data_IF_945836535024
#
_entry.id   IF_945836535024
#
_cell.length_a   1.000
_cell.length_b   1.000
_cell.length_c   1.000
_cell.angle_alpha   90.00
_cell.angle_beta   90.00
_cell.angle_gamma   90.00
#
_symmetry.space_group_name_H-M   'P 1'
#
loop_
_entity.id
_entity.type
_entity.pdbx_description
1 polymer ?
2 non-polymer ?
3 water ?
#
# COMPACT_ATOMS: atom_id res chain seq x y z
N UNK A 14 -8.61 -17.28 -5.24
CA UNK A 14 -8.10 -15.97 -5.75
C UNK A 14 -7.93 -14.92 -4.63
N UNK A 15 -6.68 -14.50 -4.42
CA UNK A 15 -6.35 -13.65 -3.28
C UNK A 15 -6.74 -12.20 -3.53
N UNK A 16 -7.22 -11.51 -2.46
CA UNK A 16 -7.46 -10.06 -2.56
C UNK A 16 -6.15 -9.25 -2.51
N UNK A 17 -6.17 -8.06 -3.08
CA UNK A 17 -5.13 -7.06 -2.84
C UNK A 17 -5.64 -5.94 -1.91
N UNK A 18 -4.75 -5.45 -1.06
CA UNK A 18 -5.10 -4.51 -0.01
C UNK A 18 -4.17 -3.32 0.01
N UNK A 19 -4.75 -2.13 -0.06
CA UNK A 19 -4.06 -0.86 0.24
C UNK A 19 -4.52 -0.38 1.60
N UNK A 20 -3.61 -0.19 2.53
CA UNK A 20 -3.97 0.29 3.83
C UNK A 20 -3.38 1.68 4.06
N UNK A 21 -4.21 2.62 4.52
CA UNK A 21 -3.76 3.87 5.09
C UNK A 21 -3.20 3.52 6.43
N UNK A 22 -1.97 3.91 6.70
CA UNK A 22 -1.31 3.55 7.94
C UNK A 22 -0.98 4.73 8.83
N UNK A 23 -0.59 4.44 10.07
CA UNK A 23 -0.10 5.49 10.99
C UNK A 23 0.47 4.96 12.30
N UNK A 25 -3.39 4.43 13.61
CA UNK A 25 -3.09 4.43 15.03
C UNK A 25 -1.59 4.59 15.27
N UNK A 26 -1.21 5.57 16.10
CA UNK A 26 0.17 5.66 16.55
C UNK A 26 0.44 4.77 17.78
N UNK A 27 0.15 3.47 17.62
CA UNK A 27 0.40 2.43 18.63
C UNK A 27 0.74 1.05 18.02
N UNK A 28 0.28 -0.03 18.66
CA UNK A 28 -0.48 0.07 19.90
C UNK A 28 -0.59 -1.19 20.74
N UNK A 29 -1.78 -1.77 20.76
CA UNK A 29 -2.09 -2.92 21.64
C UNK A 29 -3.59 -3.09 21.92
N UNK A 30 -4.19 -2.08 22.52
CA UNK A 30 -5.67 -1.99 22.63
C UNK A 30 -6.12 -0.60 22.23
N UNK A 31 -6.34 -0.38 20.93
CA UNK A 31 -6.30 0.99 20.37
C UNK A 31 -7.58 1.52 19.76
N UNK A 32 -7.74 1.36 18.44
CA UNK A 32 -8.79 2.06 17.73
C UNK A 32 -9.44 1.35 16.55
N UNK A 33 -10.17 2.14 15.76
CA UNK A 33 -11.01 1.68 14.66
C UNK A 33 -10.18 1.03 13.58
N UNK A 34 -9.00 1.59 13.36
CA UNK A 34 -8.12 1.20 12.25
C UNK A 34 -7.44 -0.12 12.55
N UNK A 35 -6.89 -0.22 13.76
CA UNK A 35 -6.23 -1.43 14.16
C UNK A 35 -7.22 -2.59 14.18
N UNK A 36 -8.45 -2.31 14.59
CA UNK A 36 -9.48 -3.35 14.66
C UNK A 36 -10.00 -3.72 13.26
N UNK A 37 -9.88 -2.80 12.31
CA UNK A 37 -10.12 -3.11 10.91
C UNK A 37 -9.01 -4.00 10.31
N UNK A 38 -7.78 -3.84 10.76
CA UNK A 38 -6.65 -4.64 10.23
C UNK A 38 -6.70 -6.07 10.73
N UNK A 39 -7.21 -6.27 11.92
CA UNK A 39 -7.00 -7.52 12.59
C UNK A 39 -7.97 -8.65 12.35
N UNK A 40 -9.26 -8.36 12.34
CA UNK A 40 -9.93 -7.69 11.26
C UNK A 40 -9.95 -8.47 9.97
N UNK A 41 -9.26 -7.93 9.00
CA UNK A 41 -9.09 -8.56 7.73
C UNK A 41 -8.17 -9.75 7.85
N UNK A 42 -7.25 -9.71 8.79
CA UNK A 42 -6.38 -10.86 9.02
C UNK A 42 -7.10 -12.11 9.51
N UNK A 43 -8.21 -11.92 10.23
CA UNK A 43 -9.07 -13.02 10.65
C UNK A 43 -9.95 -13.47 9.50
N UNK A 44 -10.45 -12.49 8.75
CA UNK A 44 -11.52 -12.68 7.77
C UNK A 44 -11.09 -13.06 6.37
N UNK A 45 -9.94 -12.56 5.92
CA UNK A 45 -9.50 -12.82 4.56
C UNK A 45 -8.88 -14.20 4.43
N UNK A 46 -9.00 -14.81 3.23
CA UNK A 46 -8.30 -16.05 2.95
C UNK A 46 -6.82 -15.92 3.28
N UNK A 47 -6.36 -16.79 4.17
CA UNK A 47 -4.96 -16.92 4.54
C UNK A 47 -4.07 -17.16 3.30
N UNK A 48 -3.04 -16.30 3.11
CA UNK A 48 -2.14 -16.40 1.95
C UNK A 48 -0.98 -17.39 2.14
N UNK A 49 -0.62 -18.03 1.03
CA UNK A 49 0.61 -18.83 0.93
C UNK A 49 1.82 -17.95 1.22
N UNK A 50 1.76 -16.70 0.71
CA UNK A 50 2.80 -15.68 0.90
C UNK A 50 2.28 -14.24 0.56
N UNK A 51 3.07 -13.24 0.94
CA UNK A 51 2.70 -11.85 0.71
C UNK A 51 3.81 -11.02 0.10
N UNK A 52 3.45 -10.23 -0.89
CA UNK A 52 4.28 -9.16 -1.41
C UNK A 52 3.86 -7.84 -0.70
N UNK A 53 4.72 -7.32 0.17
CA UNK A 53 4.55 -6.06 0.87
C UNK A 53 5.13 -4.89 0.06
N UNK A 54 4.27 -3.91 -0.25
CA UNK A 54 4.70 -2.61 -0.84
C UNK A 54 4.49 -1.49 0.21
N UNK A 55 5.56 -0.78 0.54
CA UNK A 55 5.45 0.37 1.47
C UNK A 55 5.84 1.67 0.83
N UNK A 56 5.10 2.75 1.17
CA UNK A 56 5.50 4.16 0.91
C UNK A 56 6.97 4.42 1.19
N UNK A 57 7.43 3.82 2.25
CA UNK A 57 8.77 4.08 2.74
C UNK A 57 9.90 3.27 2.04
N UNK A 58 9.62 2.43 1.05
CA UNK A 58 10.70 1.77 0.22
C UNK A 58 10.59 2.39 -1.18
N UNK A 59 11.15 3.60 -1.31
CA UNK A 59 11.01 4.48 -2.48
C UNK A 59 12.45 4.72 -2.97
N UNK A 60 12.82 4.04 -4.07
CA UNK A 60 14.24 3.84 -4.43
C UNK A 60 14.36 4.21 -5.89
N UNK A 61 15.55 4.55 -6.39
CA UNK A 61 15.72 4.54 -7.84
C UNK A 61 15.89 3.09 -8.29
N UNK A 62 15.05 2.66 -9.22
CA UNK A 62 14.95 1.25 -9.61
C UNK A 62 14.06 0.45 -8.67
N UNK A 63 13.66 -0.73 -9.13
CA UNK A 63 12.82 -1.65 -8.38
C UNK A 63 13.75 -2.65 -7.68
N UNK A 64 13.55 -2.80 -6.38
CA UNK A 64 14.21 -3.79 -5.57
C UNK A 64 13.23 -4.80 -5.01
N UNK A 65 13.74 -6.00 -4.64
CA UNK A 65 13.00 -7.12 -4.09
C UNK A 65 13.92 -7.75 -3.04
N UNK A 66 13.37 -8.14 -1.89
CA UNK A 66 14.13 -8.89 -0.90
C UNK A 66 13.39 -10.21 -0.63
N UNK A 67 14.12 -11.27 -0.36
CA UNK A 67 13.47 -12.49 0.08
C UNK A 67 13.59 -12.59 1.58
N UNK A 68 14.23 -11.59 2.19
CA UNK A 68 14.29 -11.44 3.65
C UNK A 68 15.03 -12.59 4.35
N UNK A 69 16.27 -12.83 3.91
CA UNK A 69 17.15 -13.84 4.51
C UNK A 69 18.09 -13.26 5.58
N UNK A 70 17.66 -12.15 6.20
CA UNK A 70 18.44 -11.48 7.25
C UNK A 70 17.72 -10.24 7.76
N UNK A 84 17.95 2.12 10.86
CA UNK A 84 16.81 2.87 10.31
C UNK A 84 15.51 2.88 11.16
N UNK A 85 14.81 1.76 11.31
CA UNK A 85 13.48 1.78 11.98
C UNK A 85 13.45 1.06 13.32
N UNK A 86 12.79 1.70 14.28
CA UNK A 86 12.83 1.21 15.69
C UNK A 86 11.71 0.12 15.82
N UNK A 87 11.75 -0.84 14.89
CA UNK A 87 10.72 -1.90 14.71
C UNK A 87 11.29 -3.37 14.53
N UNK A 88 10.43 -4.37 14.64
CA UNK A 88 10.86 -5.77 14.47
C UNK A 88 9.68 -6.63 14.05
N UNK A 89 9.74 -7.15 12.83
CA UNK A 89 8.70 -8.03 12.30
C UNK A 89 9.38 -9.21 11.61
N UNK A 90 9.59 -10.32 12.39
CA UNK A 90 10.43 -11.45 11.95
C UNK A 90 9.67 -12.49 11.13
N UNK A 91 9.03 -12.02 10.06
CA UNK A 91 8.31 -12.89 9.16
C UNK A 91 9.34 -13.70 8.38
N UNK A 92 9.02 -14.97 8.07
CA UNK A 92 9.94 -15.75 7.25
C UNK A 92 9.88 -15.28 5.81
N UNK A 93 11.02 -15.28 5.13
CA UNK A 93 11.07 -14.92 3.75
C UNK A 93 10.62 -16.05 2.86
N UNK A 94 10.39 -15.71 1.60
CA UNK A 94 10.05 -16.67 0.58
C UNK A 94 10.94 -16.42 -0.63
N UNK A 95 12.11 -17.10 -0.68
CA UNK A 95 12.98 -16.95 -1.87
C UNK A 95 12.30 -17.37 -3.16
N UNK A 96 11.39 -18.36 -3.10
CA UNK A 96 10.58 -18.80 -4.26
C UNK A 96 9.70 -17.68 -4.84
N UNK A 97 8.96 -17.02 -3.96
CA UNK A 97 8.17 -15.85 -4.38
C UNK A 97 9.05 -14.73 -4.93
N UNK A 98 10.21 -14.50 -4.31
CA UNK A 98 11.16 -13.46 -4.82
C UNK A 98 11.61 -13.69 -6.25
N UNK A 99 11.95 -14.94 -6.58
CA UNK A 99 12.41 -15.32 -7.92
C UNK A 99 11.26 -15.22 -8.88
N UNK A 100 10.10 -15.70 -8.43
CA UNK A 100 8.89 -15.58 -9.22
C UNK A 100 8.50 -14.10 -9.51
N UNK A 101 8.78 -13.21 -8.56
CA UNK A 101 8.59 -11.75 -8.73
C UNK A 101 9.57 -11.23 -9.76
N UNK A 102 10.85 -11.62 -9.65
CA UNK A 102 11.87 -11.16 -10.59
C UNK A 102 11.54 -11.59 -12.01
N UNK A 103 11.11 -12.85 -12.18
CA UNK A 103 10.76 -13.42 -13.49
C UNK A 103 9.53 -12.77 -14.12
N UNK A 104 8.47 -12.67 -13.33
CA UNK A 104 7.26 -11.97 -13.73
C UNK A 104 7.51 -10.52 -14.23
N UNK A 105 8.36 -9.79 -13.52
CA UNK A 105 8.71 -8.39 -13.86
C UNK A 105 9.67 -8.20 -15.04
N UNK A 106 10.50 -9.20 -15.32
CA UNK A 106 11.48 -9.11 -16.42
C UNK A 106 10.73 -8.73 -17.69
N UNK A 107 11.31 -7.85 -18.53
CA UNK A 107 12.64 -7.23 -18.45
C UNK A 107 12.85 -6.00 -17.53
N UNK A 108 11.88 -5.65 -16.67
CA UNK A 108 12.14 -4.63 -15.61
C UNK A 108 13.36 -5.10 -14.82
N UNK A 109 14.46 -4.32 -14.84
CA UNK A 109 15.62 -4.72 -14.01
C UNK A 109 15.38 -4.69 -12.50
N UNK A 110 15.52 -5.84 -11.84
CA UNK A 110 15.36 -5.91 -10.38
C UNK A 110 16.65 -6.23 -9.65
N UNK A 111 16.88 -5.49 -8.56
CA UNK A 111 17.96 -5.69 -7.63
C UNK A 111 17.42 -6.62 -6.52
N UNK A 112 18.17 -7.68 -6.23
CA UNK A 112 17.70 -8.62 -5.22
C UNK A 112 18.55 -8.56 -3.96
N UNK A 113 17.96 -8.07 -2.87
CA UNK A 113 18.67 -8.02 -1.61
C UNK A 113 18.51 -9.35 -0.87
N UNK A 114 19.58 -9.76 -0.16
CA UNK A 114 19.50 -10.92 0.75
C UNK A 114 18.75 -10.51 2.01
N UNK A 115 19.27 -9.49 2.68
CA UNK A 115 18.75 -8.95 3.93
C UNK A 115 17.34 -8.33 3.74
N UNK A 116 16.50 -8.46 4.77
CA UNK A 116 15.23 -7.74 4.84
C UNK A 116 15.47 -6.22 4.94
N UNK A 117 14.57 -5.39 4.44
CA UNK A 117 14.59 -3.94 4.80
C UNK A 117 13.77 -3.72 6.07
N UNK A 118 14.20 -2.84 6.94
CA UNK A 118 13.37 -2.49 8.09
C UNK A 118 11.97 -2.07 7.66
N UNK A 119 10.97 -2.42 8.46
CA UNK A 119 9.60 -1.99 8.25
C UNK A 119 9.41 -0.62 8.88
N UNK A 120 8.89 0.33 8.13
CA UNK A 120 8.39 1.58 8.74
C UNK A 120 7.34 1.32 9.85
N UNK A 121 7.23 2.22 10.83
CA UNK A 121 6.25 2.08 11.91
C UNK A 121 4.83 1.80 11.44
N UNK A 122 4.43 2.51 10.39
CA UNK A 122 3.10 2.36 9.83
C UNK A 122 2.84 0.99 9.25
N UNK A 123 3.83 0.45 8.52
CA UNK A 123 3.70 -0.86 7.87
C UNK A 123 3.72 -1.97 8.90
N UNK A 124 4.67 -1.87 9.81
CA UNK A 124 4.80 -2.71 10.97
C UNK A 124 3.52 -2.71 11.82
N UNK A 125 2.88 -1.55 11.92
CA UNK A 125 1.64 -1.36 12.64
C UNK A 125 0.51 -2.11 11.98
N UNK A 126 0.47 -2.06 10.65
CA UNK A 126 -0.55 -2.85 9.91
C UNK A 126 -0.30 -4.36 10.01
N UNK A 127 0.94 -4.78 9.86
CA UNK A 127 1.29 -6.19 9.89
C UNK A 127 1.19 -6.84 11.28
N UNK A 128 1.62 -6.15 12.34
CA UNK A 128 1.50 -6.72 13.71
C UNK A 128 0.06 -6.93 14.15
N UNK A 129 -0.84 -6.08 13.66
CA UNK A 129 -2.26 -6.20 13.91
C UNK A 129 -2.91 -7.26 13.03
N UNK A 130 -2.46 -7.35 11.77
CA UNK A 130 -3.10 -8.15 10.76
C UNK A 130 -2.77 -9.62 10.96
N UNK A 131 -1.47 -9.91 11.06
CA UNK A 131 -0.95 -11.26 11.23
C UNK A 131 0.04 -11.24 12.37
N UNK A 132 -0.46 -11.11 13.61
CA UNK A 132 0.36 -10.94 14.81
C UNK A 132 1.52 -11.89 14.93
N UNK A 133 1.37 -13.11 14.45
CA UNK A 133 2.35 -14.16 14.73
C UNK A 133 3.57 -14.14 13.80
N UNK A 134 3.53 -13.28 12.79
CA UNK A 134 4.60 -13.17 11.81
C UNK A 134 4.96 -14.56 11.26
N UNK A 135 3.94 -15.28 10.82
CA UNK A 135 4.07 -16.68 10.33
C UNK A 135 3.69 -16.88 8.86
N UNK A 136 3.47 -15.76 8.17
CA UNK A 136 3.19 -15.78 6.73
C UNK A 136 4.47 -15.42 5.96
N UNK A 137 4.91 -16.30 5.03
CA UNK A 137 6.13 -16.03 4.27
C UNK A 137 5.96 -14.77 3.44
N UNK A 138 7.05 -14.08 3.19
CA UNK A 138 6.98 -12.69 2.76
C UNK A 138 8.16 -12.24 1.92
N UNK A 139 7.85 -11.35 0.98
CA UNK A 139 8.78 -10.62 0.14
C UNK A 139 8.47 -9.10 0.25
N UNK A 140 9.50 -8.26 0.33
CA UNK A 140 9.34 -6.81 0.16
C UNK A 140 9.67 -6.34 -1.27
N UNK A 141 8.78 -5.51 -1.82
CA UNK A 141 8.95 -4.89 -3.12
C UNK A 141 9.04 -3.35 -2.95
N UNK A 142 9.98 -2.72 -3.66
CA UNK A 142 10.20 -1.29 -3.52
C UNK A 142 9.57 -0.54 -4.70
N UNK A 143 9.38 0.77 -4.53
CA UNK A 143 8.66 1.59 -5.52
C UNK A 143 9.73 2.35 -6.28
N UNK A 144 9.74 2.25 -7.60
CA UNK A 144 10.72 2.99 -8.40
C UNK A 144 10.40 4.51 -8.48
N UNK A 145 11.16 5.32 -7.73
CA UNK A 145 11.18 6.81 -7.78
C UNK A 145 11.08 7.44 -9.16
N UNK A 146 11.86 6.90 -10.10
CA UNK A 146 12.13 7.52 -11.39
C UNK A 146 11.01 7.31 -12.38
N UNK A 147 9.95 6.61 -11.97
CA UNK A 147 8.91 6.22 -12.89
C UNK A 147 7.61 6.99 -12.61
N UNK A 148 6.83 7.29 -13.66
CA UNK A 148 5.57 8.00 -13.48
C UNK A 148 4.45 7.11 -12.99
N UNK A 149 3.37 7.75 -12.53
CA UNK A 149 2.21 7.10 -11.93
C UNK A 149 1.59 5.95 -12.74
N UNK A 150 1.57 6.12 -14.07
CA UNK A 150 1.02 5.17 -15.02
C UNK A 150 1.80 3.83 -14.97
N UNK A 151 3.11 3.97 -14.83
CA UNK A 151 4.04 2.87 -14.73
C UNK A 151 3.79 2.04 -13.44
N UNK A 152 3.68 2.73 -12.31
CA UNK A 152 3.29 2.09 -11.06
C UNK A 152 1.94 1.41 -11.14
N UNK A 153 0.98 2.01 -11.87
CA UNK A 153 -0.29 1.33 -12.16
C UNK A 153 -0.06 0.06 -13.01
N UNK A 154 0.75 0.17 -14.06
CA UNK A 154 1.13 -1.02 -14.86
C UNK A 154 1.76 -2.13 -14.02
N UNK A 155 2.56 -1.76 -13.00
CA UNK A 155 3.10 -2.71 -12.01
C UNK A 155 2.05 -3.60 -11.35
N UNK A 156 0.97 -2.99 -10.87
CA UNK A 156 -0.13 -3.76 -10.30
C UNK A 156 -0.86 -4.60 -11.33
N UNK A 157 -0.83 -4.16 -12.58
CA UNK A 157 -1.35 -4.96 -13.68
C UNK A 157 -0.53 -6.27 -13.84
N UNK A 158 0.79 -6.17 -13.73
CA UNK A 158 1.66 -7.36 -13.75
C UNK A 158 1.54 -8.19 -12.48
N UNK A 159 1.41 -7.55 -11.32
CA UNK A 159 1.28 -8.29 -10.05
C UNK A 159 -0.01 -9.08 -9.92
N UNK A 160 -0.99 -8.72 -10.74
CA UNK A 160 -2.32 -9.33 -10.71
C UNK A 160 -2.27 -10.87 -10.86
N UNK A 161 -1.47 -11.36 -11.80
CA UNK A 161 -1.31 -12.81 -11.96
C UNK A 161 -1.00 -13.54 -10.64
N UNK A 162 -0.21 -12.94 -9.76
CA UNK A 162 0.15 -13.62 -8.52
C UNK A 162 -1.02 -13.87 -7.57
N UNK A 163 -2.15 -13.22 -7.85
CA UNK A 163 -3.32 -13.34 -7.00
C UNK A 163 -4.00 -14.71 -7.12
N UNK A 164 -3.85 -15.33 -8.31
CA UNK A 164 -4.30 -16.70 -8.56
C UNK A 164 -3.26 -17.77 -8.14
N UNK A 165 -2.11 -17.34 -7.62
CA UNK A 165 -1.06 -18.24 -7.15
C UNK A 165 -0.90 -18.25 -5.64
N UNK A 166 -1.98 -17.90 -4.93
CA UNK A 166 -2.00 -17.89 -3.45
C UNK A 166 -1.34 -16.69 -2.77
N UNK A 167 -1.13 -15.61 -3.53
CA UNK A 167 -0.31 -14.49 -3.04
C UNK A 167 -1.15 -13.24 -2.81
N UNK A 168 -1.05 -12.71 -1.61
CA UNK A 168 -1.70 -11.49 -1.22
C UNK A 168 -0.78 -10.28 -1.39
N UNK A 169 -1.27 -9.29 -2.12
CA UNK A 169 -0.63 -8.00 -2.22
C UNK A 169 -1.09 -7.12 -1.03
N UNK A 170 -0.14 -6.70 -0.20
CA UNK A 170 -0.40 -5.68 0.83
C UNK A 170 0.42 -4.40 0.58
N UNK A 171 -0.23 -3.37 0.06
CA UNK A 171 0.40 -2.04 -0.14
C UNK A 171 -0.01 -1.14 1.01
N UNK A 172 0.92 -0.37 1.56
CA UNK A 172 0.56 0.57 2.61
C UNK A 172 1.19 1.94 2.41
N UNK A 173 0.36 2.97 2.62
CA UNK A 173 0.76 4.36 2.52
C UNK A 173 -0.39 5.23 3.00
N UNK A 174 -0.72 6.28 2.22
CA UNK A 174 -1.70 7.33 2.64
C UNK A 174 -1.98 8.20 1.44
N UNK A 175 -3.23 8.18 0.97
CA UNK A 175 -3.62 8.97 -0.19
C UNK A 175 -3.61 10.51 0.06
N UNK A 176 -3.63 10.92 1.34
CA UNK A 176 -3.32 12.31 1.73
C UNK A 176 -2.22 12.33 2.76
N UNK A 177 -1.15 13.07 2.46
CA UNK A 177 0.02 12.93 3.28
C UNK A 177 0.94 14.12 3.18
N UNK A 178 0.62 15.13 3.98
CA UNK A 178 1.42 16.34 4.04
C UNK A 178 1.62 16.58 5.51
N UNK A 179 2.85 16.32 5.99
CA UNK A 179 3.16 16.40 7.43
C UNK A 179 3.44 17.82 7.90
N UNK A 180 3.59 18.73 6.94
CA UNK A 180 3.62 20.14 7.24
C UNK A 180 2.26 20.72 7.61
N UNK A 181 1.17 20.02 7.30
CA UNK A 181 -0.17 20.47 7.67
C UNK A 181 -0.78 19.65 8.78
N UNK A 182 -0.05 18.65 9.28
CA UNK A 182 -0.64 17.74 10.25
C UNK A 182 -0.80 18.44 11.60
N UNK A 183 -1.98 18.31 12.19
CA UNK A 183 -2.22 18.89 13.51
C UNK A 183 -2.19 17.82 14.58
N UNK A 184 -0.99 17.66 15.14
CA UNK A 184 -0.63 16.57 16.04
C UNK A 184 -1.44 16.58 17.34
N UNK A 185 -1.87 17.76 17.79
CA UNK A 185 -2.74 17.92 18.99
C UNK A 185 -4.15 18.50 18.74
N UNK A 186 -4.25 19.73 18.24
CA UNK A 186 -5.57 20.40 18.07
C UNK A 186 -5.85 21.01 16.69
N UNK A 187 -7.09 20.90 16.19
CA UNK A 187 -8.23 20.32 16.94
C UNK A 187 -8.60 18.86 16.60
N UNK A 188 -8.80 18.55 15.32
CA UNK A 188 -9.25 17.22 14.92
C UNK A 188 -10.18 17.15 13.72
N UNK A 189 -10.62 18.29 13.20
CA UNK A 189 -11.49 18.25 12.02
C UNK A 189 -10.66 18.08 10.76
N UNK A 190 -11.19 17.35 9.76
CA UNK A 190 -10.50 17.25 8.47
C UNK A 190 -10.51 18.57 7.68
N UNK A 191 -9.33 19.05 7.33
CA UNK A 191 -9.19 20.16 6.40
C UNK A 191 -10.04 19.91 5.19
N UNK A 192 -10.69 20.98 4.66
CA UNK A 192 -11.60 20.78 3.55
C UNK A 192 -10.89 20.32 2.27
N UNK A 193 -9.66 20.80 2.06
CA UNK A 193 -8.89 20.38 0.90
C UNK A 193 -8.51 18.87 1.02
N UNK A 194 -8.20 18.43 2.23
CA UNK A 194 -7.99 17.00 2.50
C UNK A 194 -9.20 16.15 2.11
N UNK A 195 -10.40 16.56 2.55
CA UNK A 195 -11.65 15.83 2.24
C UNK A 195 -11.93 15.91 0.75
N UNK A 196 -11.76 17.10 0.19
CA UNK A 196 -11.85 17.28 -1.26
C UNK A 196 -11.00 16.21 -2.04
N UNK A 197 -9.68 16.19 -1.82
CA UNK A 197 -8.82 15.26 -2.60
C UNK A 197 -9.19 13.81 -2.33
N UNK A 198 -9.44 13.50 -1.06
CA UNK A 198 -9.83 12.15 -0.65
C UNK A 198 -11.07 11.63 -1.37
N UNK A 199 -12.07 12.49 -1.51
CA UNK A 199 -13.33 12.13 -2.17
C UNK A 199 -13.15 11.90 -3.67
N UNK A 200 -12.29 12.67 -4.30
CA UNK A 200 -11.85 12.45 -5.68
C UNK A 200 -11.14 11.09 -5.84
N UNK A 201 -10.43 10.66 -4.79
CA UNK A 201 -9.84 9.31 -4.75
C UNK A 201 -10.95 8.24 -4.75
N UNK A 202 -11.76 8.25 -3.70
CA UNK A 202 -12.88 7.32 -3.55
C UNK A 202 -13.86 7.25 -4.72
N UNK A 203 -14.11 8.39 -5.38
CA UNK A 203 -15.08 8.46 -6.49
C UNK A 203 -14.51 7.87 -7.77
N UNK A 204 -13.24 7.46 -7.75
CA UNK A 204 -12.59 7.03 -8.97
C UNK A 204 -11.88 5.71 -8.89
N UNK A 205 -12.12 4.99 -7.80
CA UNK A 205 -11.54 3.67 -7.56
C UNK A 205 -11.90 2.71 -8.68
N UNK A 206 -13.15 2.81 -9.11
CA UNK A 206 -13.75 1.89 -10.06
C UNK A 206 -13.68 2.39 -11.50
N UNK A 207 -12.89 3.42 -11.76
CA UNK A 207 -12.73 3.97 -13.10
C UNK A 207 -12.12 2.96 -14.08
N UNK A 208 -12.69 2.88 -15.28
CA UNK A 208 -12.22 1.95 -16.30
C UNK A 208 -11.93 2.69 -17.60
N UNK A 209 -10.84 2.33 -18.26
CA UNK A 209 -10.45 2.93 -19.52
C UNK A 209 -8.95 2.93 -19.70
N UNK A 210 -8.43 3.72 -20.67
CA UNK A 210 -6.97 3.77 -20.86
C UNK A 210 -6.26 4.34 -19.62
N UNK A 211 -5.18 3.68 -19.21
CA UNK A 211 -4.38 4.03 -18.02
C UNK A 211 -4.01 5.52 -17.99
N UNK A 212 -3.50 6.00 -19.13
CA UNK A 212 -3.09 7.39 -19.32
C UNK A 212 -4.18 8.42 -19.01
N UNK A 213 -5.43 8.00 -19.10
CA UNK A 213 -6.57 8.86 -18.79
C UNK A 213 -7.22 8.54 -17.43
N UNK A 214 -6.60 7.70 -16.61
CA UNK A 214 -7.16 7.36 -15.28
C UNK A 214 -6.99 8.56 -14.33
N UNK A 215 -8.10 9.06 -13.75
CA UNK A 215 -8.10 10.14 -12.75
C UNK A 215 -7.13 9.91 -11.60
N UNK A 216 -7.06 8.67 -11.12
CA UNK A 216 -6.17 8.34 -10.01
C UNK A 216 -4.72 8.18 -10.44
N UNK A 217 -4.52 8.00 -11.75
CA UNK A 217 -3.17 8.00 -12.31
C UNK A 217 -2.74 9.44 -12.53
N UNK A 218 -3.67 10.26 -13.02
CA UNK A 218 -3.44 11.70 -13.23
C UNK A 218 -3.83 12.52 -11.99
N UNK A 219 -3.52 12.00 -10.81
CA UNK A 219 -4.02 12.57 -9.54
C UNK A 219 -3.56 14.02 -9.32
N UNK A 220 -2.39 14.38 -9.83
CA UNK A 220 -1.89 15.75 -9.72
C UNK A 220 -2.71 16.79 -10.51
N UNK A 221 -3.60 16.32 -11.38
CA UNK A 221 -4.61 17.15 -12.07
C UNK A 221 -5.66 17.77 -11.15
N UNK A 222 -5.75 17.29 -9.91
CA UNK A 222 -6.68 17.83 -8.93
C UNK A 222 -6.05 19.05 -8.26
N UNK A 223 -6.90 19.95 -7.73
CA UNK A 223 -6.49 21.27 -7.11
C UNK A 223 -5.13 21.44 -6.40
N UNK A 224 -4.91 20.79 -5.25
CA UNK A 224 -5.60 19.60 -4.74
C UNK A 224 -4.52 18.52 -4.58
N UNK A 225 -3.95 18.11 -5.71
CA UNK A 225 -3.09 16.95 -5.79
C UNK A 225 -1.75 17.10 -5.13
N UNK A 226 -1.05 18.18 -5.48
CA UNK A 226 0.30 18.41 -5.01
C UNK A 226 0.36 18.76 -3.53
N UNK A 227 -0.70 19.41 -3.05
CA UNK A 227 -0.77 19.79 -1.65
C UNK A 227 -1.00 18.52 -0.77
N UNK A 228 -1.85 17.63 -1.27
CA UNK A 228 -2.17 16.36 -0.62
C UNK A 228 -0.99 15.35 -0.64
N UNK A 229 -0.12 15.53 -1.64
CA UNK A 229 0.96 14.61 -1.95
C UNK A 229 2.10 15.40 -2.57
N UNK A 230 2.88 16.14 -1.75
CA UNK A 230 4.03 16.92 -2.27
C UNK A 230 5.15 16.07 -2.87
N UNK A 231 5.18 14.78 -2.52
CA UNK A 231 6.04 13.77 -3.18
C UNK A 231 5.13 12.60 -3.38
N UNK A 232 5.41 11.76 -4.39
CA UNK A 232 4.42 10.74 -4.66
C UNK A 232 4.35 9.49 -3.75
N UNK A 233 5.32 9.23 -2.88
CA UNK A 233 5.56 7.86 -2.33
C UNK A 233 4.41 7.26 -1.51
N UNK A 234 3.72 8.09 -0.71
CA UNK A 234 2.61 7.57 0.11
C UNK A 234 1.31 7.32 -0.62
N UNK A 235 1.22 7.90 -1.81
CA UNK A 235 0.09 7.66 -2.69
C UNK A 235 0.24 6.49 -3.71
N UNK A 236 1.42 6.38 -4.29
CA UNK A 236 1.73 5.40 -5.35
C UNK A 236 1.35 3.93 -5.03
N UNK A 237 1.45 3.50 -3.75
CA UNK A 237 1.12 2.15 -3.38
C UNK A 237 -0.29 1.73 -3.71
N UNK A 238 -1.24 2.65 -3.68
CA UNK A 238 -2.60 2.38 -4.08
C UNK A 238 -2.70 1.95 -5.53
N UNK A 239 -1.86 2.52 -6.39
CA UNK A 239 -1.87 2.20 -7.80
C UNK A 239 -1.44 0.76 -8.03
N UNK A 240 -0.52 0.25 -7.21
CA UNK A 240 -0.12 -1.15 -7.24
C UNK A 240 -1.35 -2.03 -7.02
N UNK A 241 -2.16 -1.66 -6.03
CA UNK A 241 -3.41 -2.37 -5.76
C UNK A 241 -4.43 -2.16 -6.87
N UNK A 242 -4.69 -0.91 -7.25
CA UNK A 242 -5.65 -0.66 -8.34
C UNK A 242 -5.26 -1.30 -9.67
N UNK A 243 -3.97 -1.29 -9.98
CA UNK A 243 -3.46 -1.98 -11.19
C UNK A 243 -3.91 -3.44 -11.27
N UNK A 244 -4.09 -4.07 -10.10
CA UNK A 244 -4.46 -5.48 -9.95
C UNK A 244 -5.95 -5.80 -10.04
N UNK A 245 -6.79 -4.77 -10.19
CA UNK A 245 -8.25 -4.95 -10.34
C UNK A 245 -8.61 -5.42 -11.75
N UNK A 246 -9.44 -6.46 -11.86
CA UNK A 246 -9.82 -6.98 -13.19
C UNK A 246 -10.96 -6.22 -13.93
N UNK A 247 -11.61 -5.29 -13.22
CA UNK A 247 -12.79 -4.58 -13.73
C UNK A 247 -14.12 -5.17 -13.26
N UNK A 248 -14.08 -6.31 -12.59
CA UNK A 248 -15.28 -7.09 -12.31
C UNK A 248 -15.52 -7.35 -10.83
N UNK A 249 -14.51 -7.87 -10.14
CA UNK A 249 -14.60 -8.21 -8.74
C UNK A 249 -14.98 -6.95 -7.94
N UNK A 250 -15.53 -7.13 -6.72
CA UNK A 250 -15.82 -5.91 -5.94
C UNK A 250 -14.56 -5.15 -5.51
N UNK A 251 -14.72 -3.85 -5.34
CA UNK A 251 -13.75 -2.99 -4.64
C UNK A 251 -14.45 -2.50 -3.37
N UNK A 252 -13.80 -2.75 -2.24
CA UNK A 252 -14.30 -2.50 -0.90
C UNK A 252 -13.45 -1.41 -0.24
N UNK A 253 -14.03 -0.74 0.76
CA UNK A 253 -13.32 0.17 1.65
C UNK A 253 -13.51 -0.31 3.08
N UNK A 254 -12.62 -1.21 3.56
CA UNK A 254 -12.66 -1.83 4.88
C UNK A 254 -12.57 -0.84 6.05
N UNK A 255 -12.03 0.36 5.78
CA UNK A 255 -11.90 1.39 6.80
C UNK A 255 -11.44 2.72 6.16
N UNK A 256 -11.82 3.84 6.73
CA UNK A 256 -11.48 5.11 6.14
C UNK A 256 -11.58 6.13 7.21
N UNK A 257 -11.09 7.33 6.95
CA UNK A 257 -10.79 8.26 8.01
C UNK A 257 -9.79 9.30 7.62
N UNK A 258 -9.91 10.48 8.16
CA UNK A 258 -8.87 11.45 8.02
C UNK A 258 -8.52 11.91 9.38
N UNK A 259 -7.32 11.60 9.80
CA UNK A 259 -6.84 11.98 11.11
C UNK A 259 -5.92 13.20 11.07
N UNK A 260 -5.89 13.92 12.19
CA UNK A 260 -5.05 15.11 12.37
C UNK A 260 -5.13 16.12 11.23
N UNK A 261 -6.34 16.26 10.66
CA UNK A 261 -6.62 17.21 9.60
C UNK A 261 -6.22 16.78 8.20
N UNK A 262 -5.07 16.15 8.03
CA UNK A 262 -4.69 15.73 6.67
C UNK A 262 -4.12 14.31 6.48
N UNK A 263 -3.95 13.53 7.54
CA UNK A 263 -3.54 12.13 7.35
C UNK A 263 -4.70 11.25 6.91
N UNK A 264 -4.81 10.98 5.61
CA UNK A 264 -5.90 10.08 5.18
C UNK A 264 -5.66 8.57 5.42
N UNK A 265 -6.70 7.93 5.95
CA UNK A 265 -6.60 6.57 6.47
C UNK A 265 -7.42 5.64 5.58
N UNK A 266 -7.82 6.17 4.42
CA UNK A 266 -8.50 5.42 3.42
C UNK A 266 -7.80 4.11 3.02
N UNK A 267 -8.41 2.99 3.42
CA UNK A 267 -8.03 1.64 3.01
C UNK A 267 -8.91 1.07 1.88
N UNK A 268 -8.31 0.25 1.02
CA UNK A 268 -8.99 -0.25 -0.18
C UNK A 268 -8.77 -1.77 -0.33
N UNK A 269 -9.85 -2.52 -0.51
CA UNK A 269 -9.76 -3.97 -0.75
C UNK A 269 -10.17 -4.26 -2.19
N UNK A 270 -9.30 -4.95 -2.92
CA UNK A 270 -9.60 -5.37 -4.28
C UNK A 270 -9.94 -6.86 -4.21
N UNK A 271 -11.15 -7.21 -4.64
CA UNK A 271 -11.61 -8.59 -4.63
C UNK A 271 -11.79 -9.17 -3.24
X LIG B 1 4.18 6.66 6.28
X LIG C 1 9.19 5.59 13.08
X LIG D 1 4.09 13.34 2.51
#
# INVERSE_FOLDING_TARGET
XTPLVKDIIXSSTRMPALFLGHGSPMNVLEDNLYTRSWQKLGMTLPRPQAIVVVSAHWFTRGTGVTAMETPPTIHDFGGFPQALYDTHYPAPGSPALAQRLVELLAPIPVTLDKEAWGFDHGSWGVLIKMYPDADIPMVQLSIDSSKPAAWHFEMGRKLAALRDEGIMLVASGNVVHNLRTVKWHGDSSPYPWATSFNEYVKANLTWQGPVEQHPLVNYLDHEGGTLSNPTPEHYLPLLYVLGAWDGQEPITIPVEGIEMGSLSMLSVQIG
ZN ZN
ZN ZN
ZN ZN
#
